data_IF_785933248979
#
_entry.id   IF_785933248979
#
_cell.length_a   1.000
_cell.length_b   1.000
_cell.length_c   1.000
_cell.angle_alpha   90.00
_cell.angle_beta   90.00
_cell.angle_gamma   90.00
#
_symmetry.space_group_name_H-M   'P 1'
#
loop_
_entity.id
_entity.type
_entity.pdbx_description
1 polymer ?
#
# COMPACT_ATOMS: atom_id res chain seq x y z
N UNK A 1 -9.01 16.89 -21.65
CA UNK A 1 -9.76 15.99 -20.53
C UNK A 1 -9.53 14.28 -21.00
N UNK A 2 -8.45 13.96 -20.51
CA UNK A 2 -8.23 12.39 -20.15
C UNK A 2 -8.28 11.82 -19.14
N UNK A 3 -9.60 11.51 -19.18
CA UNK A 3 -10.45 10.00 -18.06
C UNK A 3 -9.38 9.24 -17.72
N UNK A 4 -8.75 9.14 -16.86
CA UNK A 4 -8.16 8.31 -15.67
C UNK A 4 -8.89 7.13 -15.49
N UNK A 5 -8.91 6.35 -16.07
CA UNK A 5 -9.43 5.10 -15.52
C UNK A 5 -9.22 4.24 -14.54
N UNK A 6 -9.88 3.98 -13.69
CA UNK A 6 -9.50 3.49 -12.38
C UNK A 6 -8.45 2.43 -12.37
N UNK A 7 -8.34 1.44 -13.71
CA UNK A 7 -7.36 0.98 -13.33
C UNK A 7 -5.86 1.36 -13.86
N UNK A 8 -5.81 2.96 -13.99
CA UNK A 8 -4.10 3.75 -14.18
C UNK A 8 -3.15 3.44 -13.00
N UNK A 9 -4.20 3.79 -11.89
CA UNK A 9 -3.53 4.02 -10.51
C UNK A 9 -3.05 2.43 -9.85
N UNK A 10 -3.78 1.84 -10.52
CA UNK A 10 -3.36 0.24 -10.10
C UNK A 10 -2.02 -0.30 -10.49
N UNK A 11 -2.16 -0.24 -12.24
CA UNK A 11 -1.24 -0.42 -12.79
C UNK A 11 0.30 0.18 -12.60
N UNK A 12 0.04 1.86 -12.17
CA UNK A 12 1.12 2.31 -11.39
C UNK A 12 1.85 1.91 -10.49
N UNK A 13 0.77 1.63 -9.54
CA UNK A 13 1.51 0.66 -8.17
C UNK A 13 1.91 -0.52 -8.38
N UNK A 14 1.30 -0.84 -9.35
CA UNK A 14 1.83 -2.72 -9.88
C UNK A 14 3.34 -2.82 -10.36
N UNK A 15 3.54 -1.65 -11.02
CA UNK A 15 4.86 -1.44 -11.66
C UNK A 15 5.99 -0.87 -11.02
N UNK A 16 5.86 -0.12 -10.10
CA UNK A 16 6.56 0.19 -8.90
C UNK A 16 7.00 -1.26 -8.44
N UNK A 17 6.00 -1.49 -7.25
CA UNK A 17 6.42 -2.67 -6.38
C UNK A 17 7.02 -4.19 -7.15
N UNK A 18 6.38 -4.36 -8.39
CA UNK A 18 7.27 -5.10 -9.30
C UNK A 18 8.38 -4.88 -9.79
N UNK A 19 9.18 -4.24 -9.54
CA UNK A 19 10.23 -3.45 -9.87
C UNK A 19 10.39 -2.99 -11.28
N UNK A 20 9.61 -2.58 -11.87
CA UNK A 20 9.96 -2.22 -13.24
C UNK A 20 10.80 -0.64 -13.27
N UNK A 21 11.37 -1.54 -13.92
CA UNK A 21 13.20 -0.13 -13.82
C UNK A 21 12.65 1.78 -14.42
N UNK A 22 11.97 1.42 -15.18
CA UNK A 22 11.50 3.04 -15.85
C UNK A 22 10.55 3.62 -14.19
N UNK A 23 9.64 2.81 -14.65
CA UNK A 23 8.64 3.50 -13.30
C UNK A 23 8.88 3.67 -12.55
N UNK A 24 10.08 2.74 -11.83
CA UNK A 24 10.81 3.10 -10.15
C UNK A 24 11.79 4.36 -10.17
N UNK A 25 12.56 4.32 -11.43
CA UNK A 25 13.31 5.47 -11.34
C UNK A 25 12.40 6.35 -11.73
N UNK A 26 11.51 6.58 -12.70
CA UNK A 26 10.76 8.13 -12.59
C UNK A 26 10.27 8.15 -11.15
N UNK A 27 9.09 7.26 -10.44
CA UNK A 27 9.19 7.75 -9.38
C UNK A 27 10.13 8.16 -8.11
N UNK A 28 10.98 7.50 -8.29
CA UNK A 28 12.47 8.06 -7.55
C UNK A 28 12.97 9.28 -7.62
N UNK A 29 12.38 10.18 -8.47
CA UNK A 29 12.67 11.22 -8.97
C UNK A 29 12.03 12.47 -8.25
N UNK A 30 11.28 11.70 -7.68
CA UNK A 30 9.92 13.24 -6.96
C UNK A 30 10.21 11.96 -5.31
N UNK A 31 11.30 11.61 -4.85
CA UNK A 31 12.08 11.09 -3.58
C UNK A 31 13.24 12.38 -2.77
N UNK A 32 13.23 12.47 -2.22
CA UNK A 32 14.61 12.91 -1.47
C UNK A 32 15.61 12.25 -1.62
N UNK A 33 16.87 12.85 -1.95
CA UNK A 33 18.10 12.00 -2.00
C UNK A 33 18.51 10.90 -0.96
N UNK A 34 17.96 11.01 0.03
CA UNK A 34 18.21 10.15 0.98
C UNK A 34 17.40 8.59 0.45
N UNK A 35 16.12 8.74 0.67
CA UNK A 35 14.91 8.09 0.42
C UNK A 35 15.19 7.21 -0.92
N UNK A 36 15.91 7.85 -2.19
CA UNK A 36 15.59 7.55 -3.46
C UNK A 36 16.76 6.10 -3.39
N UNK A 37 17.87 6.03 -3.02
CA UNK A 37 18.66 4.28 -3.15
C UNK A 37 17.54 3.57 -2.17
N UNK A 38 17.14 3.43 -1.14
CA UNK A 38 16.42 2.59 -0.78
C UNK A 38 15.10 2.28 -1.45
N UNK A 39 14.65 2.84 -2.15
CA UNK A 39 13.49 2.67 -3.08
C UNK A 39 13.71 1.91 -4.38
N UNK A 40 15.15 2.09 -4.97
CA UNK A 40 15.60 1.89 -6.23
C UNK A 40 16.03 0.40 -6.23
N UNK A 41 16.05 -0.06 -5.21
CA UNK A 41 16.79 -1.32 -4.50
C UNK A 41 15.37 -2.12 -4.57
N UNK A 42 13.83 -1.70 -5.46
CA UNK A 42 13.06 -2.79 -5.60
C UNK A 42 12.91 -3.05 -7.37
N UNK A 43 14.29 -2.51 -8.01
CA UNK A 43 14.61 -3.25 -9.30
C UNK A 43 15.21 -4.66 -9.01
N UNK A 44 15.92 -4.64 -8.25
CA UNK A 44 17.03 -5.72 -8.26
C UNK A 44 16.22 -6.97 -6.72
N UNK A 45 14.96 -6.32 -6.19
CA UNK A 45 14.80 -7.31 -5.25
C UNK A 45 13.02 -6.44 -5.10
N UNK A 46 12.33 -7.23 -6.39
CA UNK A 46 10.73 -6.45 -6.30
C UNK A 46 10.03 -7.33 -5.59
N UNK A 47 8.40 -7.18 -5.58
CA UNK A 47 7.79 -8.30 -4.93
C UNK A 47 6.84 -8.89 -6.72
N UNK A 48 6.42 -9.82 -6.33
CA UNK A 48 5.36 -10.45 -7.34
C UNK A 48 4.29 -9.60 -6.87
N UNK A 49 3.66 -8.90 -8.05
CA UNK A 49 2.15 -8.24 -8.17
C UNK A 49 1.24 -9.06 -8.75
N UNK A 50 0.42 -9.52 -8.43
CA UNK A 50 -1.20 -9.98 -9.16
C UNK A 50 -1.97 -8.99 -9.01
N UNK A 51 -2.53 -9.12 -9.91
CA UNK A 51 -4.05 -8.51 -10.19
C UNK A 51 -5.24 -9.18 -9.13
N UNK A 52 -5.18 -8.81 -8.43
CA UNK A 52 -6.80 -9.20 -7.98
C UNK A 52 -8.51 -9.33 -8.62
N UNK A 53 -8.35 -9.50 -10.11
CA UNK A 53 -9.40 -9.42 -10.62
C UNK A 53 -10.75 -9.74 -9.97
N UNK A 54 -11.73 -8.61 -9.48
CA UNK A 54 -13.18 -8.89 -9.38
C UNK A 54 -13.32 -9.94 -8.17
N UNK A 55 -12.89 -11.07 -7.85
CA UNK A 55 -13.15 -11.96 -6.83
C UNK A 55 -12.95 -11.93 -5.68
N UNK A 56 -12.44 -10.80 -4.79
CA UNK A 56 -12.28 -10.79 -3.35
C UNK A 56 -12.42 -9.16 -3.10
N UNK A 57 -12.84 -8.40 -3.85
CA UNK A 57 -13.01 -6.76 -3.58
C UNK A 57 -11.47 -6.32 -3.79
N UNK A 58 -10.45 -7.14 -3.77
CA UNK A 58 -9.08 -6.20 -3.85
C UNK A 58 -8.47 -6.19 -5.25
N UNK A 59 -7.70 -5.02 -5.25
CA UNK A 59 -6.90 -4.54 -6.27
C UNK A 59 -5.81 -4.93 -7.05
N UNK A 60 -5.10 -5.80 -6.18
CA UNK A 60 -3.90 -6.12 -6.54
C UNK A 60 -3.76 -6.99 -4.98
N UNK A 61 -2.66 -8.15 -5.16
CA UNK A 61 -1.84 -8.91 -3.98
C UNK A 61 -0.62 -8.60 -4.30
N UNK A 62 0.32 -8.33 -3.15
CA UNK A 62 1.35 -8.45 -3.32
C UNK A 62 2.19 -8.95 -2.36
N UNK A 63 3.40 -10.11 -3.15
CA UNK A 63 4.10 -11.07 -2.00
C UNK A 63 5.52 -10.52 -2.40
N UNK A 64 6.21 -11.00 -0.93
CA UNK A 64 7.81 -11.17 -1.34
C UNK A 64 8.28 -12.30 0.15
N UNK A 65 9.00 -13.41 -0.95
CA UNK A 65 9.28 -14.62 0.52
C UNK A 65 7.87 -15.11 1.52
N UNK A 66 8.04 -14.89 2.34
CA UNK A 66 6.91 -15.11 3.46
C UNK A 66 5.84 -14.02 3.79
N UNK A 67 6.04 -12.94 3.07
CA UNK A 67 5.04 -11.94 3.37
C UNK A 67 4.39 -11.76 2.19
N UNK A 68 2.75 -11.84 2.77
CA UNK A 68 2.03 -11.45 1.41
C UNK A 68 0.98 -10.69 2.06
N UNK A 69 0.10 -9.64 1.54
CA UNK A 69 -0.85 -8.81 1.44
C UNK A 69 -1.59 -8.17 0.07
N UNK A 70 -3.09 -7.77 0.54
CA UNK A 70 -3.91 -7.62 -0.45
C UNK A 70 -3.64 -5.95 -0.34
N UNK A 71 -3.82 -5.65 -1.97
CA UNK A 71 -4.19 -3.88 -1.28
C UNK A 71 -5.47 -3.56 -2.21
N UNK A 72 -5.68 -2.25 -1.90
CA UNK A 72 -6.78 -1.57 -2.01
C UNK A 72 -6.16 -0.33 -2.70
N UNK A 73 -6.26 -0.08 -4.04
CA UNK A 73 -5.57 1.53 -3.93
C UNK A 73 -7.04 2.40 -4.40
N UNK A 74 -6.79 3.47 -4.03
CA UNK A 74 -7.57 4.67 -3.81
C UNK A 74 -7.10 5.60 -4.38
N UNK A 75 -8.02 6.79 -5.54
CA UNK A 75 -7.25 8.25 -5.73
C UNK A 75 -8.01 9.34 -5.21
N UNK A 76 -7.47 10.22 -5.43
CA UNK A 76 -8.47 11.46 -4.86
C UNK A 76 -7.22 12.62 -5.27
N UNK A 77 -7.71 14.03 -5.70
CA UNK A 77 -7.16 15.13 -5.41
C UNK A 77 -7.26 16.19 -3.95
N UNK A 78 -8.31 15.20 -3.45
CA UNK A 78 -8.51 15.72 -1.98
C UNK A 78 -7.25 15.46 -1.26
N UNK A 79 -7.23 16.12 0.04
CA UNK A 79 -6.28 15.43 1.46
C UNK A 79 -6.99 14.21 2.03
N UNK A 80 -8.34 14.15 2.08
CA UNK A 80 -9.56 13.41 2.78
C UNK A 80 -9.81 12.76 1.95
N UNK A 81 -10.18 11.26 1.92
CA UNK A 81 -10.92 10.03 1.92
C UNK A 81 -11.61 9.98 2.34
N UNK A 82 -13.26 10.13 2.66
CA UNK A 82 -14.54 9.37 3.84
C UNK A 82 -14.95 8.37 2.86
N UNK A 83 -15.08 7.09 3.76
CA UNK A 83 -15.91 5.82 3.62
C UNK A 83 -17.46 6.26 3.96
N UNK A 84 -18.23 7.01 3.59
CA UNK A 84 -19.34 7.06 3.95
C UNK A 84 -20.64 6.25 3.26
N UNK A 85 -21.73 6.13 3.87
CA UNK A 85 -22.75 6.18 2.66
C UNK A 85 -23.42 7.00 1.38
N UNK A 86 -22.80 7.54 1.68
CA UNK A 86 -22.83 8.72 0.27
C UNK A 86 -21.81 8.79 -0.83
N UNK A 87 -20.56 8.08 -0.02
CA UNK A 87 -19.59 7.38 -0.59
C UNK A 87 -19.60 6.44 -1.56
N UNK A 88 -21.12 5.78 -1.51
CA UNK A 88 -21.43 4.12 -1.94
C UNK A 88 -21.44 3.33 -0.97
N UNK A 89 -20.25 1.96 -1.19
CA UNK A 89 -20.12 0.68 -1.04
C UNK A 89 -18.82 1.28 -0.43
N UNK A 90 -18.25 2.19 -0.14
CA UNK A 90 -16.50 1.95 0.59
C UNK A 90 -16.96 1.28 1.69
N UNK A 91 -17.62 2.27 3.06
CA UNK A 91 -17.44 1.16 3.76
C UNK A 91 -17.89 -0.24 4.47
N UNK A 92 -18.93 -0.52 3.23
CA UNK A 92 -19.13 -1.94 2.93
C UNK A 92 -17.45 -3.36 2.96
N UNK A 93 -17.48 -2.16 1.40
CA UNK A 93 -16.04 -2.68 1.07
C UNK A 93 -14.73 -3.12 2.10
N UNK A 94 -14.81 -1.50 2.87
CA UNK A 94 -13.82 -1.81 4.22
C UNK A 94 -13.93 -3.32 5.04
N UNK A 95 -15.51 -3.60 5.49
CA UNK A 95 -15.98 -4.29 6.68
C UNK A 95 -15.58 -5.60 5.64
N UNK A 96 -15.94 -5.55 4.49
CA UNK A 96 -15.97 -6.95 3.78
C UNK A 96 -14.13 -7.10 3.58
N UNK A 97 -13.37 -6.46 3.32
CA UNK A 97 -11.91 -6.47 3.43
C UNK A 97 -11.08 -7.31 4.37
N UNK A 98 -11.80 -6.56 6.06
CA UNK A 98 -11.17 -6.98 7.32
C UNK A 98 -12.03 -8.62 7.44
N UNK A 99 -13.36 -8.86 7.16
CA UNK A 99 -14.14 -10.24 7.28
C UNK A 99 -12.86 -11.26 6.52
N UNK A 100 -12.83 -11.01 5.47
CA UNK A 100 -11.84 -11.82 4.41
C UNK A 100 -10.42 -12.18 5.15
N UNK A 101 -9.52 -11.05 5.48
CA UNK A 101 -8.12 -11.00 6.03
C UNK A 101 -8.30 -11.41 7.35
N UNK A 102 -9.46 -11.70 8.09
CA UNK A 102 -9.02 -12.26 9.28
C UNK A 102 -9.26 -13.28 9.59
N UNK A 103 -10.11 -14.34 8.79
CA UNK A 103 -10.04 -15.73 8.66
C UNK A 103 -8.65 -16.11 8.33
N UNK A 104 -7.97 -15.26 7.22
CA UNK A 104 -6.44 -16.08 6.67
C UNK A 104 -5.38 -15.34 7.70
N UNK A 105 -5.69 -14.36 8.73
CA UNK A 105 -4.04 -14.28 9.42
C UNK A 105 -3.46 -13.43 8.78
N UNK A 106 -4.02 -12.87 7.29
CA UNK A 106 -3.32 -11.12 6.33
C UNK A 106 -3.92 -10.49 6.70
N UNK A 107 -3.85 -9.12 6.62
CA UNK A 107 -3.84 -7.31 6.51
C UNK A 107 -4.41 -6.80 5.21
N UNK A 108 -4.63 -5.94 5.07
CA UNK A 108 -4.83 -5.42 3.70
C UNK A 108 -4.16 -4.08 3.87
N UNK A 109 -3.60 -3.24 2.80
CA UNK A 109 -3.04 -2.22 2.95
C UNK A 109 -3.95 -1.78 1.74
N UNK A 110 -4.32 0.04 2.31
CA UNK A 110 -4.86 1.08 1.48
C UNK A 110 -4.05 1.84 0.86
N UNK A 111 -3.55 1.77 -0.57
CA UNK A 111 -3.08 2.62 -1.42
C UNK A 111 -3.53 3.54 -1.50
N UNK A 112 -3.67 5.08 -1.03
CA UNK A 112 -3.45 6.73 -1.46
C UNK A 112 -3.01 6.65 -2.33
N UNK A 113 -3.79 6.99 -3.43
CA UNK A 113 -2.47 7.88 -4.65
C UNK A 113 -3.64 9.52 -4.30
N UNK A 114 -2.60 10.53 -3.63
CA UNK A 114 -3.02 11.81 -4.24
C UNK A 114 -2.53 12.34 -5.72
N UNK A 115 -3.54 12.94 -6.21
CA UNK A 115 -3.69 13.44 -7.51
C UNK A 115 -3.34 15.13 -7.57
N UNK A 116 -2.79 15.62 -8.23
CA UNK A 116 -1.78 16.81 -8.82
C UNK A 116 -0.91 16.63 -8.01
N UNK A 117 -0.39 16.24 -7.25
CA UNK A 117 1.18 16.71 -6.96
C UNK A 117 2.30 16.50 -7.63
N UNK A 118 3.18 17.36 -7.53
CA UNK A 118 4.22 17.01 -8.93
C UNK A 118 5.42 17.54 -8.57
N UNK A 119 6.47 16.38 -8.56
CA UNK A 119 7.92 16.58 -8.10
C UNK A 119 7.79 15.58 -6.58
N UNK A 120 6.57 15.52 -5.99
CA UNK A 120 6.37 15.12 -4.20
C UNK A 120 6.05 13.75 -4.86
N UNK A 121 6.35 12.74 -3.65
CA UNK A 121 5.82 11.81 -3.38
C UNK A 121 4.10 11.48 -3.49
N UNK A 122 3.46 10.68 -4.26
CA UNK A 122 2.47 10.96 -3.86
C UNK A 122 1.67 9.48 -4.01
N UNK A 123 2.28 8.86 -2.99
CA UNK A 123 1.62 7.75 -2.45
C UNK A 123 1.52 7.95 -0.93
N UNK A 124 1.06 6.91 -0.36
CA UNK A 124 0.18 7.07 1.30
C UNK A 124 -0.73 5.71 1.47
N UNK A 125 0.46 5.05 2.22
CA UNK A 125 0.10 3.36 2.87
C UNK A 125 -0.80 3.27 4.44
N UNK A 126 -2.12 2.71 4.15
CA UNK A 126 -2.98 2.69 5.52
C UNK A 126 -3.12 1.04 5.82
N UNK A 127 -3.44 1.04 7.19
CA UNK A 127 -3.81 -0.61 7.19
C UNK A 127 -5.08 -0.17 7.46
N UNK A 128 -6.10 -1.39 7.13
CA UNK A 128 -7.64 -1.44 7.82
C UNK A 128 -7.91 -1.88 8.79
N UNK A 129 -6.39 -2.21 10.04
CA UNK A 129 -6.75 -2.86 11.46
C UNK A 129 -7.06 -4.17 11.84
N UNK A 130 -7.11 -4.93 10.73
CA UNK A 130 -6.98 -6.70 11.08
C UNK A 130 -5.54 -6.86 11.41
N UNK A 131 -5.58 -7.31 12.74
CA UNK A 131 -4.02 -7.79 13.04
C UNK A 131 -3.62 -9.40 12.46
N UNK A 132 -2.59 -8.95 12.02
CA UNK A 132 -1.94 -10.54 10.69
C UNK A 132 -1.59 -11.23 12.23
N UNK A 133 -1.05 -12.69 11.53
CA UNK A 133 -0.54 -13.22 12.14
C UNK A 133 1.11 -13.17 11.36
N UNK A 134 2.12 -13.94 11.79
CA UNK A 134 3.64 -13.85 11.34
C UNK A 134 4.74 -12.52 11.98
N UNK A 135 5.25 -12.73 12.12
CA UNK A 135 6.28 -11.73 12.38
C UNK A 135 6.73 -10.38 11.76
N UNK A 136 6.93 -10.44 10.33
CA UNK A 136 6.99 -9.70 9.78
C UNK A 136 5.81 -9.11 9.33
N UNK A 137 4.40 -9.78 9.35
CA UNK A 137 2.98 -8.72 9.26
C UNK A 137 2.89 -8.15 10.49
N UNK A 138 3.13 -8.75 11.56
CA UNK A 138 2.89 -8.05 13.27
C UNK A 138 4.46 -7.20 12.93
N UNK A 139 5.24 -6.49 12.22
CA UNK A 139 6.10 -5.73 12.45
C UNK A 139 5.42 -4.41 11.51
N UNK A 140 4.92 -4.68 10.20
CA UNK A 140 4.29 -4.33 9.68
C UNK A 140 2.95 -3.43 9.90
N UNK A 141 2.17 -4.18 10.58
CA UNK A 141 1.03 -3.60 11.84
C UNK A 141 1.03 -2.44 12.29
N UNK A 142 2.81 -2.70 13.01
CA UNK A 142 2.88 -2.02 14.07
C UNK A 142 3.59 -0.99 13.13
N UNK A 143 3.85 -0.48 12.59
CA UNK A 143 4.90 0.75 11.66
C UNK A 143 3.79 1.35 10.75
N UNK A 144 2.68 0.38 10.37
CA UNK A 144 1.90 1.72 9.34
C UNK A 144 0.87 1.96 9.68
N UNK A 145 -0.02 3.14 9.78
CA UNK A 145 -0.72 4.29 10.36
C UNK A 145 -2.24 3.28 9.78
N UNK A 146 -2.82 2.88 11.28
CA UNK A 146 -4.24 2.35 10.67
C UNK A 146 -4.94 3.94 10.17
N UNK A 147 -6.34 3.13 9.16
CA UNK A 147 -7.24 3.82 8.64
C UNK A 147 -7.91 4.62 9.82
N UNK A 148 -8.26 6.32 10.23
CA UNK A 148 -8.97 6.81 10.84
C UNK A 148 -10.46 6.37 10.86
N UNK A 149 -10.81 6.67 12.27
CA UNK A 149 -12.17 6.69 11.74
C UNK A 149 -13.44 7.87 12.85
N UNK A 150 -14.49 8.01 11.63
CA UNK A 150 -15.49 9.37 12.57
C UNK A 150 -15.78 8.85 13.46
N UNK A 151 -16.72 9.48 14.47
CA UNK A 151 -17.69 8.98 15.56
C UNK A 151 -18.83 8.17 15.48
N UNK A 152 -19.03 8.08 13.86
CA UNK A 152 -19.96 6.92 13.39
C UNK A 152 -20.05 5.74 12.64
N UNK A 153 -18.23 5.67 13.03
CA UNK A 153 -17.46 4.48 12.73
C UNK A 153 -17.00 4.52 11.42
N UNK A 154 -16.79 5.36 10.45
CA UNK A 154 -16.89 5.54 8.70
C UNK A 154 -15.21 5.20 9.15
N UNK A 155 -14.48 4.82 7.75
CA UNK A 155 -13.40 5.07 7.52
C UNK A 155 -12.69 6.64 6.97
N UNK A 156 -11.56 6.68 7.33
CA UNK A 156 -11.16 8.42 7.14
C UNK A 156 -9.93 7.86 6.74
N UNK A 157 -9.78 7.75 5.12
CA UNK A 157 -7.55 8.74 4.86
C UNK A 157 -7.46 9.78 4.78
N UNK A 158 -6.29 10.09 5.76
CA UNK A 158 -5.87 11.26 5.92
C UNK A 158 -4.73 11.42 4.85
N UNK A 159 -4.35 12.15 4.22
CA UNK A 159 -2.93 11.85 3.03
C UNK A 159 -1.69 12.04 4.39
N UNK A 160 -2.16 13.30 5.27
CA UNK A 160 -0.83 13.40 6.12
C UNK A 160 -0.63 12.07 6.89
N UNK A 161 -1.65 12.03 7.57
CA UNK A 161 -1.29 10.34 8.28
C UNK A 161 -0.72 9.22 7.80
N UNK A 162 -0.64 9.53 6.31
CA UNK A 162 -0.15 7.90 5.73
C UNK A 162 1.70 7.83 5.53
N UNK A 163 1.35 6.46 5.51
CA UNK A 163 3.29 6.25 5.39
C UNK A 163 3.42 6.60 4.10
N UNK A 164 4.25 7.54 3.53
CA UNK A 164 5.24 7.37 2.79
C UNK A 164 5.44 6.36 2.11
N UNK A 165 5.23 5.84 0.83
CA UNK A 165 5.56 4.54 -0.18
C UNK A 165 7.18 4.30 0.04
N UNK A 166 7.79 4.86 -0.04
CA UNK A 166 9.36 4.84 0.04
C UNK A 166 9.86 4.68 1.37
N UNK A 167 9.06 4.84 2.59
CA UNK A 167 9.37 4.79 3.44
C UNK A 167 8.87 2.98 3.65
N UNK A 168 7.78 2.92 3.46
CA UNK A 168 7.09 1.20 3.52
C UNK A 168 8.03 0.42 2.76
N UNK A 169 8.91 0.53 1.43
CA UNK A 169 9.53 0.03 0.72
C UNK A 169 10.92 -0.24 1.90
N UNK A 170 11.44 0.44 2.10
CA UNK A 170 12.96 0.90 3.44
C UNK A 170 12.57 -0.07 3.95
N UNK A 171 11.79 -0.16 4.87
CA UNK A 171 11.19 -1.02 6.01
C UNK A 171 11.44 -2.51 5.88
N UNK A 172 10.05 -2.64 4.48
CA UNK A 172 10.37 -4.02 4.08
C UNK A 172 11.33 -4.40 3.74
N UNK A 173 12.39 -4.09 3.10
CA UNK A 173 14.05 -3.97 2.86
C UNK A 173 14.71 -3.94 4.15
N UNK A 174 14.54 -3.85 5.16
CA UNK A 174 15.18 -4.26 6.15
C UNK A 174 14.86 -5.05 6.80
N UNK A 175 13.63 -5.76 7.25
CA UNK A 175 13.29 -6.58 8.07
C UNK A 175 12.93 -7.83 7.26
N UNK A 176 13.24 -8.01 5.61
CA UNK A 176 13.40 -8.87 4.86
C UNK A 176 14.67 -9.06 4.46
N UNK A 177 15.75 -8.59 4.83
CA UNK A 177 17.17 -8.75 4.60
C UNK A 177 17.54 -10.35 5.27
N UNK A 178 18.29 -11.37 4.59
CA UNK A 178 19.05 -12.34 5.25
C UNK A 178 19.42 -11.96 6.49
N UNK A 179 19.22 -12.59 7.90
CA UNK A 179 20.27 -12.12 8.89
C UNK A 179 21.09 -13.13 8.74
N UNK A 180 22.30 -12.32 7.95
CA UNK A 180 23.94 -13.02 7.80
C UNK A 180 24.54 -12.63 8.83
N UNK A 181 24.25 -13.97 9.93
CA UNK A 181 24.81 -14.42 11.28
C UNK A 181 24.63 -15.24 12.13
N UNK A 182 24.17 -16.44 11.47
CA UNK A 182 23.93 -17.79 12.28
C UNK A 182 24.31 -19.22 11.43
N UNK A 183 25.57 -18.90 10.76
CA UNK A 183 26.33 -20.12 9.95
C UNK A 183 27.48 -20.68 11.53
N UNK A 184 27.42 -21.55 11.60
CA UNK A 184 28.24 -23.04 11.80
C UNK A 184 27.77 -22.97 13.53
#
# INVERSE_FOLDING_TARGET
MVGHSFGGYERALRSLLSGDAESVRAYARSLSPVARPGFERLIGEPFLVVRAAGSFGFDLVALRREFAFPIEVKASSDSVIRFTAASGRANEQLEAHRAAVARVGLMVIYAYRRLGLRGEECWRLFLEGTRPKGAISGYVFQTVPLISRTKEGNGILRWEEGMPLSRFVERIHSVLQPTYGAAA
#
